data_IF_430029398742
#
_entry.id   IF_430029398742
#
_cell.length_a   1.000
_cell.length_b   1.000
_cell.length_c   1.000
_cell.angle_alpha   90.00
_cell.angle_beta   90.00
_cell.angle_gamma   90.00
#
_symmetry.space_group_name_H-M   'P 1'
#
loop_
_entity.id
_entity.type
_entity.pdbx_description
1 polymer ?
#
# COMPACT_ATOMS: atom_id res chain seq x y z
N UNK A 1 6.39 -25.76 -7.10
CA UNK A 1 4.58 -25.68 -6.88
C UNK A 1 4.58 -24.53 -7.69
N UNK A 2 3.18 -24.74 -8.42
CA UNK A 2 2.59 -23.79 -9.32
C UNK A 2 2.95 -22.35 -8.70
N UNK A 3 3.12 -21.77 -9.66
CA UNK A 3 3.05 -20.21 -9.36
C UNK A 3 1.69 -19.61 -8.99
N UNK A 4 1.79 -18.43 -8.28
CA UNK A 4 0.76 -18.04 -7.50
C UNK A 4 0.88 -17.06 -8.73
N UNK A 5 -0.58 -17.15 -9.05
CA UNK A 5 -1.60 -15.84 -10.77
C UNK A 5 -1.97 -15.04 -9.51
N UNK A 6 -0.95 -13.76 -10.41
CA UNK A 6 -2.06 -12.35 -9.97
C UNK A 6 -2.31 -11.52 -10.70
N UNK A 7 -3.49 -11.01 -9.89
CA UNK A 7 -4.30 -9.85 -10.70
C UNK A 7 -3.69 -8.77 -10.40
N UNK A 8 -3.42 -7.34 -10.98
CA UNK A 8 -2.98 -6.52 -10.59
C UNK A 8 -4.49 -5.26 -11.14
N UNK A 9 -4.73 -4.17 -10.01
CA UNK A 9 -5.70 -3.91 -9.60
C UNK A 9 -5.22 -2.15 -9.25
N UNK A 10 -5.10 -1.32 -10.73
CA UNK A 10 -4.43 0.04 -10.39
C UNK A 10 -2.95 -0.26 -10.49
N UNK A 11 -2.68 0.11 -12.28
CA UNK A 11 -1.52 -0.17 -13.17
C UNK A 11 -0.59 1.28 -12.88
N UNK A 12 -0.95 1.69 -12.28
CA UNK A 12 0.13 3.11 -11.78
C UNK A 12 1.79 3.15 -11.37
N UNK A 13 2.39 4.01 -10.96
CA UNK A 13 3.42 4.38 -10.22
C UNK A 13 3.62 4.01 -9.60
N UNK A 14 3.12 3.04 -8.19
CA UNK A 14 2.97 2.26 -7.32
C UNK A 14 3.61 0.97 -8.22
N UNK A 15 2.77 0.09 -8.98
CA UNK A 15 2.99 -0.81 -9.37
C UNK A 15 4.38 -0.85 -10.37
N UNK A 16 4.59 -0.05 -11.29
CA UNK A 16 5.68 0.23 -12.05
C UNK A 16 6.80 0.15 -11.55
N UNK A 17 6.88 1.24 -10.45
CA UNK A 17 8.10 1.58 -9.58
C UNK A 17 8.61 0.61 -8.06
N UNK A 18 7.60 0.05 -8.01
CA UNK A 18 7.76 -0.52 -6.86
C UNK A 18 7.22 -2.49 -6.55
N UNK A 19 6.03 -2.85 -6.76
CA UNK A 19 5.57 -3.99 -7.21
C UNK A 19 6.04 -4.50 -8.38
N UNK A 20 5.80 -4.07 -9.51
CA UNK A 20 6.43 -4.71 -10.51
C UNK A 20 7.98 -5.26 -10.61
N UNK A 21 9.02 -3.86 -10.24
CA UNK A 21 10.31 -4.88 -10.05
C UNK A 21 10.71 -6.06 -8.90
N UNK A 22 9.30 -5.92 -7.77
CA UNK A 22 9.53 -7.00 -7.15
C UNK A 22 9.07 -8.64 -7.80
N UNK A 23 7.95 -8.26 -8.20
CA UNK A 23 7.49 -9.51 -9.18
C UNK A 23 8.42 -10.01 -10.28
N UNK A 24 9.31 -9.10 -10.91
CA UNK A 24 9.98 -9.76 -11.60
C UNK A 24 11.76 -10.57 -11.11
N UNK A 25 11.86 -10.20 -10.01
CA UNK A 25 12.91 -10.72 -8.91
C UNK A 25 12.17 -12.53 -7.99
N UNK A 26 10.88 -12.32 -8.37
CA UNK A 26 10.08 -13.98 -7.74
C UNK A 26 9.55 -14.48 -8.89
N UNK A 27 9.58 -14.54 -10.12
CA UNK A 27 9.24 -14.91 -11.00
C UNK A 27 9.20 -16.57 -11.17
N UNK A 28 9.74 -17.13 -10.36
CA UNK A 28 9.54 -18.43 -10.14
C UNK A 28 8.46 -18.74 -8.66
N UNK A 29 7.93 -17.77 -8.15
CA UNK A 29 6.73 -17.93 -7.16
C UNK A 29 5.59 -17.31 -7.76
N UNK A 30 5.79 -16.50 -8.69
CA UNK A 30 4.76 -15.33 -9.35
C UNK A 30 4.17 -15.39 -10.55
N UNK A 31 3.33 -15.26 -11.12
CA UNK A 31 3.22 -14.57 -12.38
C UNK A 31 2.25 -13.69 -12.70
N UNK A 32 2.11 -12.25 -13.21
CA UNK A 32 1.12 -11.76 -13.46
C UNK A 32 0.44 -12.04 -14.71
N UNK A 33 -0.87 -11.94 -14.41
CA UNK A 33 -1.91 -12.71 -15.46
C UNK A 33 -2.95 -11.91 -16.34
N UNK A 34 -3.16 -10.82 -15.13
CA UNK A 34 -4.33 -9.77 -15.61
C UNK A 34 -4.11 -8.20 -14.90
N UNK A 35 -4.68 -7.23 -15.46
CA UNK A 35 -4.08 -6.19 -14.91
C UNK A 35 -5.61 -5.25 -15.52
N UNK A 36 -5.84 -4.29 -14.42
CA UNK A 36 -7.16 -3.31 -14.59
C UNK A 36 -6.23 -2.06 -14.02
N UNK A 37 -7.11 -1.33 -15.61
CA UNK A 37 -6.59 0.24 -14.76
C UNK A 37 -7.48 0.82 -15.66
N UNK A 38 -8.57 2.25 -15.38
CA UNK A 38 -9.06 2.70 -15.86
C UNK A 38 -8.53 3.61 -17.38
N UNK A 39 -7.07 4.03 -17.23
CA UNK A 39 -6.31 4.54 -18.46
C UNK A 39 -6.26 3.24 -19.05
N UNK A 40 -6.70 3.30 -20.32
CA UNK A 40 -5.81 2.48 -22.13
C UNK A 40 -4.59 2.51 -22.42
N UNK A 41 -3.81 3.89 -22.50
CA UNK A 41 -2.66 3.91 -22.06
C UNK A 41 -1.72 3.18 -21.53
N UNK A 42 -2.12 3.10 -19.37
CA UNK A 42 -1.53 1.99 -19.15
C UNK A 42 -1.75 0.82 -19.54
N UNK A 43 -2.93 -0.13 -19.70
CA UNK A 43 -3.38 -1.09 -20.24
C UNK A 43 -2.12 -1.74 -21.35
N UNK A 44 -2.27 -0.58 -22.61
CA UNK A 44 -1.40 -1.09 -23.15
C UNK A 44 0.47 -1.10 -23.41
N UNK A 45 0.43 -0.31 -22.65
CA UNK A 45 1.71 -0.36 -22.24
C UNK A 45 2.70 -1.70 -21.36
N UNK A 46 1.36 -2.01 -20.28
CA UNK A 46 1.54 -3.53 -19.22
C UNK A 46 1.23 -4.56 -20.46
N UNK A 47 -0.05 -4.86 -21.75
CA UNK A 47 0.11 -5.44 -22.50
C UNK A 47 1.68 -5.91 -23.10
N UNK A 48 1.99 -4.64 -23.54
CA UNK A 48 3.31 -4.95 -23.94
C UNK A 48 4.48 -5.33 -23.38
N UNK A 49 4.72 -5.04 -22.19
CA UNK A 49 5.41 -5.61 -21.36
C UNK A 49 5.04 -6.22 -20.41
N UNK A 50 4.04 -7.13 -20.39
CA UNK A 50 3.96 -8.89 -19.58
C UNK A 50 3.61 -9.36 -20.94
N UNK A 51 3.47 -9.04 -21.57
CA UNK A 51 2.84 -10.18 -23.05
C UNK A 51 1.29 -10.94 -23.09
N UNK A 52 0.75 -9.67 -21.99
CA UNK A 52 -0.85 -10.34 -22.06
C UNK A 52 -1.78 -10.27 -22.87
N UNK A 53 -2.97 -10.86 -23.18
CA UNK A 53 -3.83 -11.27 -24.12
C UNK A 53 -4.49 -9.90 -23.54
N UNK A 54 -5.54 -9.21 -25.14
CA UNK A 54 -6.55 -8.74 -24.82
C UNK A 54 -7.56 -9.05 -23.57
N UNK A 55 -7.74 -10.29 -23.85
CA UNK A 55 -8.74 -10.59 -22.76
C UNK A 55 -8.25 -10.54 -21.31
N UNK A 56 -7.41 -10.52 -21.11
CA UNK A 56 -6.37 -10.14 -19.66
C UNK A 56 -6.27 -8.71 -19.24
N UNK A 57 -6.66 -7.92 -20.15
CA UNK A 57 -6.76 -6.42 -19.30
C UNK A 57 -8.21 -5.97 -19.31
N UNK A 58 -8.68 -5.42 -18.06
CA UNK A 58 -9.57 -4.38 -17.57
C UNK A 58 -9.91 -3.24 -17.42
N UNK A 59 -10.72 -2.45 -17.52
CA UNK A 59 -11.04 -1.24 -17.23
C UNK A 59 -11.78 -1.08 -16.27
N UNK A 60 -12.18 -2.62 -15.65
CA UNK A 60 -13.41 -2.10 -14.53
C UNK A 60 -12.58 -2.97 -13.40
N UNK A 61 -12.33 -3.21 -11.91
CA UNK A 61 -12.03 -3.94 -11.21
C UNK A 61 -12.91 -5.17 -10.87
N UNK A 62 -14.10 -4.71 -11.15
CA UNK A 62 -15.33 -5.91 -11.10
C UNK A 62 -15.08 -7.02 -12.08
N UNK A 63 -14.58 -6.63 -13.34
CA UNK A 63 -14.27 -7.70 -14.54
C UNK A 63 -12.83 -8.40 -13.73
N UNK A 64 -12.16 -7.95 -13.21
CA UNK A 64 -10.67 -8.95 -13.17
C UNK A 64 -11.17 -9.74 -11.57
N UNK A 65 -11.81 -9.12 -10.95
CA UNK A 65 -12.39 -10.18 -9.42
C UNK A 65 -13.08 -11.11 -9.92
N UNK A 66 -13.87 -11.17 -11.10
CA UNK A 66 -14.75 -12.00 -11.43
C UNK A 66 -13.94 -13.16 -11.81
N UNK A 67 -12.44 -13.06 -12.25
CA UNK A 67 -11.57 -14.31 -12.60
C UNK A 67 -11.71 -15.58 -11.71
N UNK A 68 -11.44 -16.65 -12.18
CA UNK A 68 -11.29 -18.01 -11.33
C UNK A 68 -9.82 -18.02 -11.14
N UNK A 69 -8.92 -17.90 -12.61
CA UNK A 69 -8.24 -18.33 -12.54
C UNK A 69 -6.81 -17.35 -11.92
N UNK A 70 -7.18 -15.93 -11.18
CA UNK A 70 -6.15 -15.01 -10.29
C UNK A 70 -6.16 -15.81 -8.61
N UNK A 71 -4.49 -16.18 -8.02
CA UNK A 71 -5.06 -16.63 -6.79
C UNK A 71 -4.84 -15.76 -5.81
N UNK A 72 -3.98 -14.10 -6.09
CA UNK A 72 -3.15 -12.78 -5.32
C UNK A 72 -4.11 -11.33 -6.20
N UNK A 73 -4.62 -10.66 -5.64
CA UNK A 73 -5.41 -9.15 -6.18
C UNK A 73 -4.30 -8.59 -5.48
N UNK A 74 -3.78 -7.70 -6.38
CA UNK A 74 -2.38 -6.82 -5.92
C UNK A 74 -3.39 -5.20 -6.10
N UNK A 75 -3.81 -4.63 -5.05
CA UNK A 75 -4.33 -3.51 -5.30
C UNK A 75 -3.81 -2.06 -4.75
N UNK A 76 -3.54 -0.95 -5.48
CA UNK A 76 -2.71 -0.02 -6.00
C UNK A 76 -3.65 0.80 -6.45
N UNK A 77 -4.88 1.61 -5.99
CA UNK A 77 -6.05 2.64 -6.44
C UNK A 77 -5.18 3.75 -5.71
N UNK A 78 -5.79 4.91 -6.19
CA UNK A 78 -5.44 6.02 -5.29
C UNK A 78 -6.42 6.00 -3.95
N UNK A 79 -5.31 6.81 -2.80
CA UNK A 79 -5.51 6.53 -1.13
C UNK A 79 -6.91 6.45 -0.76
N UNK A 80 -8.27 7.42 -1.53
CA UNK A 80 -9.35 7.76 -1.15
C UNK A 80 -10.23 6.50 -1.88
N UNK A 81 -9.54 5.72 -3.09
CA UNK A 81 -10.64 4.59 -3.33
C UNK A 81 -9.99 3.41 -2.31
N UNK A 82 -8.76 2.89 -1.93
CA UNK A 82 -8.09 1.73 -1.43
C UNK A 82 -9.03 1.10 -0.37
N UNK A 83 -9.51 1.87 0.18
CA UNK A 83 -10.80 0.76 1.25
C UNK A 83 -11.96 0.49 0.19
N UNK A 84 -12.63 1.42 -0.33
CA UNK A 84 -13.80 1.07 -1.02
C UNK A 84 -13.56 -0.19 -2.23
N UNK A 85 -12.60 0.17 -2.82
CA UNK A 85 -11.65 -1.43 -4.08
C UNK A 85 -11.93 -2.32 -3.15
N UNK A 86 -10.98 -1.93 -1.75
CA UNK A 86 -10.23 -3.41 -1.15
C UNK A 86 -11.41 -4.33 -0.26
N UNK A 87 -12.73 -3.12 -0.07
CA UNK A 87 -13.80 -3.87 0.68
C UNK A 87 -14.54 -4.67 -0.68
N UNK A 88 -14.90 -4.24 -1.72
CA UNK A 88 -15.61 -4.76 -2.83
C UNK A 88 -14.86 -6.08 -3.23
N UNK A 89 -13.60 -5.45 -3.45
CA UNK A 89 -13.04 -7.26 -3.93
C UNK A 89 -12.91 -8.18 -2.76
N UNK A 90 -12.82 -7.55 -1.56
CA UNK A 90 -12.57 -8.82 -0.77
C UNK A 90 -14.01 -9.19 -0.10
N UNK A 91 -15.39 -8.71 -0.73
CA UNK A 91 -16.75 -9.32 -0.12
C UNK A 91 -17.19 -10.11 -1.70
N UNK A 92 -16.31 -9.92 -2.62
CA UNK A 92 -16.17 -10.70 -3.78
C UNK A 92 -15.95 -12.12 -4.26
N UNK A 93 -14.68 -12.11 -3.36
CA UNK A 93 -13.81 -13.21 -3.29
C UNK A 93 -14.18 -13.88 -1.30
N UNK A 94 -15.38 -13.60 -0.75
CA UNK A 94 -15.10 -14.42 0.52
C UNK A 94 -15.94 -15.53 0.60
N UNK A 95 -14.73 -16.51 1.49
CA UNK A 95 -14.76 -17.69 1.43
C UNK A 95 -14.67 -18.44 0.16
N UNK A 96 -13.45 -17.74 -0.56
CA UNK A 96 -12.55 -18.15 -1.36
C UNK A 96 -10.83 -18.31 -0.99
N UNK A 97 -10.36 -19.34 -1.97
CA UNK A 97 -9.04 -19.70 -1.15
C UNK A 97 -7.65 -18.82 -2.29
N UNK A 98 -8.11 -17.19 -1.67
CA UNK A 98 -7.78 -16.12 -3.04
C UNK A 98 -7.14 -15.08 -1.64
N UNK A 99 -6.24 -14.41 -1.46
CA UNK A 99 -5.35 -12.99 -1.31
C UNK A 99 -5.42 -11.79 -1.55
N UNK A 100 -5.63 -10.99 -0.66
CA UNK A 100 -5.63 -9.36 -1.43
C UNK A 100 -4.05 -8.96 -0.78
N UNK A 101 -3.67 -8.26 -1.55
CA UNK A 101 -2.38 -7.43 -1.12
C UNK A 101 -2.68 -5.93 -1.36
N UNK A 102 -2.84 -5.18 -0.75
CA UNK A 102 -3.19 -3.45 -1.06
C UNK A 102 -2.26 -2.69 -0.52
N UNK A 103 -1.90 -1.64 -1.16
CA UNK A 103 -0.66 -0.43 -0.69
C UNK A 103 -1.73 0.23 0.20
N UNK A 104 -0.56 0.52 0.76
CA UNK A 104 -0.92 1.72 2.18
C UNK A 104 -1.22 3.53 1.85
N UNK A 105 -1.90 3.75 2.40
CA UNK A 105 -2.53 3.73 3.71
C UNK A 105 -3.74 2.67 3.00
N UNK A 106 -4.60 1.53 4.07
CA UNK A 106 -5.34 1.22 3.52
C UNK A 106 -6.87 1.88 3.36
N UNK A 107 -7.12 2.96 3.91
CA UNK A 107 -8.14 3.63 4.10
C UNK A 107 -7.79 5.25 4.73
N UNK A 108 -8.43 5.98 3.59
CA UNK A 108 -8.02 7.59 3.21
C UNK A 108 -8.57 8.66 4.77
N UNK A 109 -9.53 7.55 5.68
CA UNK A 109 -9.71 8.07 6.59
C UNK A 109 -9.46 7.01 8.38
N UNK A 110 -10.10 8.23 9.49
CA UNK A 110 -10.09 7.22 10.68
C UNK A 110 -10.84 6.19 10.39
N UNK A 111 -12.83 6.50 10.42
CA UNK A 111 -13.96 6.05 10.10
C UNK A 111 -13.32 5.07 9.32
N UNK A 112 -12.92 4.73 8.05
CA UNK A 112 -12.87 3.60 7.58
C UNK A 112 -11.28 2.72 7.69
N UNK A 113 -10.55 3.02 8.41
CA UNK A 113 -9.54 2.88 8.83
C UNK A 113 -9.77 1.83 10.21
N UNK A 114 -11.13 2.01 10.76
CA UNK A 114 -11.83 1.16 11.96
C UNK A 114 -12.73 -0.13 11.17
N UNK A 115 -13.23 -0.04 10.20
CA UNK A 115 -14.03 -0.69 9.47
C UNK A 115 -12.97 -1.83 8.67
N UNK A 116 -11.64 -0.55 8.20
CA UNK A 116 -10.70 -1.77 7.46
C UNK A 116 -10.12 -3.05 8.49
N UNK A 117 -10.06 -2.99 9.67
CA UNK A 117 -9.63 -3.64 10.91
C UNK A 117 -10.32 -5.06 10.99
N UNK A 118 -11.22 -4.74 10.24
CA UNK A 118 -12.80 -6.55 10.43
C UNK A 118 -12.60 -6.70 9.17
N UNK A 119 -12.01 -6.36 7.91
CA UNK A 119 -11.88 -6.62 6.12
C UNK A 119 -11.58 -8.02 6.28
N UNK A 120 -10.83 -8.67 7.02
CA UNK A 120 -9.91 -10.06 6.66
C UNK A 120 -10.59 -10.67 7.56
N UNK A 121 -11.41 -11.02 8.87
CA UNK A 121 -12.40 -11.56 9.35
C UNK A 121 -13.50 -11.65 8.79
N UNK A 122 -14.27 -10.44 8.47
CA UNK A 122 -15.69 -10.74 7.81
C UNK A 122 -15.98 -11.17 6.46
N UNK A 123 -14.99 -11.19 5.78
CA UNK A 123 -14.68 -11.95 4.61
C UNK A 123 -13.98 -13.21 4.01
N UNK A 124 -13.36 -13.44 5.57
CA UNK A 124 -12.66 -14.44 5.79
C UNK A 124 -11.91 -14.62 4.28
N UNK A 125 -10.67 -13.95 4.22
CA UNK A 125 -10.18 -13.63 2.96
C UNK A 125 -8.37 -12.98 3.09
N UNK A 126 -7.58 -13.53 3.63
CA UNK A 126 -6.20 -13.09 3.60
C UNK A 126 -6.29 -11.27 2.99
N UNK A 127 -5.56 -10.63 3.54
CA UNK A 127 -5.45 -8.89 3.41
C UNK A 127 -4.15 -8.90 3.84
N UNK A 128 -3.08 -8.24 3.07
CA UNK A 128 -1.73 -8.02 3.58
C UNK A 128 -1.88 -6.76 2.87
N UNK A 129 -1.33 -5.52 4.04
CA UNK A 129 -1.15 -4.37 3.83
C UNK A 129 0.63 -4.18 3.21
N UNK A 130 0.84 -3.55 2.21
CA UNK A 130 2.02 -3.33 1.52
C UNK A 130 2.86 -2.53 2.08
N UNK A 131 3.03 -2.10 3.47
CA UNK A 131 3.40 -1.79 4.34
C UNK A 131 5.22 -2.52 4.16
N UNK A 132 6.10 -1.46 3.57
CA UNK A 132 7.60 -1.97 3.51
C UNK A 132 8.54 -1.36 4.51
N UNK A 133 8.38 -0.24 5.35
CA UNK A 133 9.02 -0.50 6.51
C UNK A 133 9.33 -1.34 7.65
N UNK A 134 8.04 -2.07 7.35
CA UNK A 134 8.28 -3.77 8.33
C UNK A 134 8.73 -4.13 8.37
N UNK A 135 9.56 -4.47 6.59
CA UNK A 135 10.50 -5.41 6.31
C UNK A 135 11.67 -5.07 5.42
N UNK A 136 11.96 -3.78 6.34
CA UNK A 136 13.42 -3.11 6.56
C UNK A 136 14.38 -3.78 6.96
N UNK A 137 15.81 -4.11 6.80
CA UNK A 137 16.44 -4.69 7.16
C UNK A 137 16.71 -4.31 8.63
N UNK A 138 17.26 -2.57 8.61
CA UNK A 138 17.33 -1.70 9.63
C UNK A 138 16.13 -2.22 11.00
N UNK A 139 14.96 -1.94 10.44
CA UNK A 139 13.54 -1.84 10.97
C UNK A 139 13.78 -3.28 11.85
N UNK A 140 13.97 -4.35 11.68
CA UNK A 140 13.95 -6.12 11.79
C UNK A 140 15.37 -6.10 12.65
N UNK A 141 16.75 -5.68 12.57
CA UNK A 141 17.41 -5.55 13.37
C UNK A 141 17.28 -4.57 14.89
N UNK A 142 16.79 -3.45 14.43
CA UNK A 142 16.62 -2.98 15.77
C UNK A 142 15.56 -3.45 16.55
N UNK A 143 14.18 -4.45 16.02
CA UNK A 143 13.17 -4.89 16.16
C UNK A 143 14.14 -6.23 17.28
N UNK A 144 14.83 -6.92 16.58
CA UNK A 144 15.61 -8.16 17.47
C UNK A 144 16.66 -7.31 18.98
N UNK A 145 17.82 -6.44 18.36
CA UNK A 145 17.69 -5.90 19.45
C UNK A 145 17.45 -5.71 20.79
N UNK A 146 15.83 -4.76 20.35
CA UNK A 146 14.90 -4.82 21.52
C UNK A 146 13.87 -6.22 22.48
N UNK A 147 14.37 -7.15 21.05
CA UNK A 147 13.29 -8.18 21.77
C UNK A 147 14.36 -8.87 22.61
N UNK A 148 15.42 -9.14 22.31
CA UNK A 148 16.79 -9.96 22.92
C UNK A 148 17.63 -9.16 24.10
N UNK A 149 16.57 -8.13 24.45
CA UNK A 149 17.35 -7.35 25.30
C UNK A 149 18.80 -6.94 25.55
N UNK A 150 19.06 -6.67 24.17
CA UNK A 150 20.83 -6.91 23.77
C UNK A 150 21.00 -4.95 24.18
N UNK A 151 20.08 -4.02 24.35
CA UNK A 151 20.08 -2.92 24.89
C UNK A 151 19.60 -2.69 26.41
N UNK A 152 19.15 -3.29 26.61
CA UNK A 152 18.31 -3.72 28.00
C UNK A 152 16.79 -3.27 28.02
N UNK A 153 16.13 -2.92 29.24
CA UNK A 153 14.80 -2.08 28.50
C UNK A 153 14.94 -1.15 28.23
N UNK A 154 14.13 -0.80 27.52
CA UNK A 154 14.24 0.59 26.54
C UNK A 154 13.33 1.59 27.39
N UNK A 155 13.55 2.46 27.92
CA UNK A 155 12.53 3.50 29.09
C UNK A 155 12.22 4.54 28.09
N UNK A 156 12.86 4.73 27.55
CA UNK A 156 12.37 5.76 25.98
C UNK A 156 13.24 5.91 24.93
N UNK A 157 12.27 5.91 23.50
CA UNK A 157 13.49 6.69 22.08
C UNK A 157 12.76 7.86 21.83
N UNK A 158 13.67 8.24 20.82
CA UNK A 158 13.63 9.44 19.87
C UNK A 158 14.12 9.09 18.50
N UNK A 159 13.04 10.19 17.64
CA UNK A 159 12.45 9.09 16.35
C UNK A 159 12.36 10.78 16.01
N UNK A 160 13.78 11.07 14.95
CA UNK A 160 13.50 12.91 14.27
C UNK A 160 13.35 12.23 12.87
N UNK A 161 12.54 12.72 11.84
CA UNK A 161 12.28 12.87 10.78
C UNK A 161 12.25 14.40 10.50
N UNK A 162 13.55 14.48 9.24
CA UNK A 162 13.16 15.99 8.63
C UNK A 162 12.99 15.91 7.02
N UNK A 163 12.45 16.35 6.42
CA UNK A 163 11.85 16.11 5.22
C UNK A 163 11.35 17.77 4.79
N UNK A 164 12.38 18.08 3.77
CA UNK A 164 11.66 19.40 2.73
C UNK A 164 10.66 19.05 2.08
N UNK A 165 9.35 18.92 2.08
CA UNK A 165 8.02 18.16 1.94
C UNK A 165 8.13 19.37 0.64
N UNK A 166 7.79 20.95 1.34
CA UNK A 166 7.61 21.66 0.14
C UNK A 166 9.05 21.55 -1.51
N UNK A 167 10.02 21.56 -1.06
CA UNK A 167 10.87 21.17 -2.01
C UNK A 167 11.15 20.02 -2.87
N UNK A 168 10.11 19.06 -2.19
CA UNK A 168 9.99 17.61 -2.92
C UNK A 168 8.61 17.97 -3.50
N UNK A 169 8.29 18.56 -3.80
CA UNK A 169 6.78 18.57 -3.77
C UNK A 169 7.44 19.54 -5.33
N UNK A 170 8.15 20.44 -5.45
CA UNK A 170 8.50 21.63 -6.85
C UNK A 170 9.22 20.62 -7.97
N UNK A 171 9.96 19.89 -7.37
CA UNK A 171 10.82 18.46 -8.28
C UNK A 171 9.62 17.98 -9.15
N UNK A 172 10.77 17.58 -10.10
CA UNK A 172 9.47 16.26 -11.02
C UNK A 172 10.00 14.68 -10.10
N UNK A 173 9.87 14.62 -9.36
CA UNK A 173 9.99 13.97 -8.30
C UNK A 173 8.71 12.54 -8.24
N UNK A 174 8.45 12.16 -7.31
CA UNK A 174 7.50 11.06 -7.03
C UNK A 174 6.72 11.74 -6.03
N UNK A 175 7.18 12.62 -5.09
CA UNK A 175 6.21 13.22 -4.53
C UNK A 175 5.35 14.40 -5.15
N UNK A 176 6.29 14.96 -5.78
CA UNK A 176 5.23 16.02 -6.68
C UNK A 176 4.14 16.09 -7.78
N UNK A 177 3.63 14.47 -7.39
CA UNK A 177 2.34 13.71 -8.54
C UNK A 177 1.01 15.05 -7.72
N UNK A 178 -0.02 15.43 -8.33
CA UNK A 178 -0.89 16.28 -8.26
C UNK A 178 -2.01 15.77 -7.25
N UNK A 179 -1.91 14.00 -6.97
CA UNK A 179 -2.68 13.42 -5.90
C UNK A 179 -1.91 13.52 -4.59
N UNK A 180 -0.89 13.80 -4.47
CA UNK A 180 -0.60 14.21 -3.25
C UNK A 180 -0.52 15.60 -3.10
N UNK A 181 -0.30 16.56 -3.97
CA UNK A 181 -0.53 18.47 -4.10
C UNK A 181 -1.54 18.26 -3.29
N UNK A 182 -2.46 17.90 -3.95
CA UNK A 182 -3.85 18.22 -3.42
C UNK A 182 -4.37 16.91 -3.06
N UNK A 183 -4.47 16.66 -1.88
CA UNK A 183 -5.07 15.28 -1.31
C UNK A 183 -6.55 15.14 -1.27
N UNK A 184 -7.32 14.42 -1.63
CA UNK A 184 -8.77 14.70 -0.87
C UNK A 184 -8.78 13.70 0.30
N UNK A 185 -8.11 13.62 0.93
CA UNK A 185 -8.07 12.67 2.55
C UNK A 185 -7.30 12.90 3.58
N UNK A 186 -8.30 13.30 4.39
CA UNK A 186 -7.52 14.22 5.92
C UNK A 186 -6.20 13.50 6.03
N UNK A 187 -5.48 14.61 6.50
CA UNK A 187 -4.04 14.35 6.95
C UNK A 187 -2.92 14.57 5.49
N UNK A 188 -3.70 14.83 4.19
CA UNK A 188 -2.55 14.53 3.04
C UNK A 188 -1.32 14.00 3.53
N UNK A 189 -0.29 15.03 2.60
CA UNK A 189 0.54 13.97 2.53
C UNK A 189 1.44 13.56 3.98
N UNK A 190 0.72 14.24 5.44
CA UNK A 190 1.13 13.47 6.61
C UNK A 190 0.78 12.17 6.51
N UNK A 191 -0.59 11.92 6.52
CA UNK A 191 -1.20 10.73 6.16
C UNK A 191 -0.53 9.64 5.75
N UNK A 192 0.23 10.28 4.33
CA UNK A 192 1.05 8.89 3.07
C UNK A 192 1.94 8.34 3.60
N UNK A 193 3.01 9.66 4.72
CA UNK A 193 4.04 9.36 4.90
C UNK A 193 4.23 8.68 6.30
N UNK A 194 3.36 9.14 7.10
CA UNK A 194 3.81 9.09 8.82
C UNK A 194 3.17 7.91 8.94
N UNK A 195 2.76 7.24 7.95
CA UNK A 195 2.01 5.27 8.05
C UNK A 195 3.32 4.96 8.87
N UNK A 196 4.10 4.68 7.30
CA UNK A 196 5.59 4.05 7.39
C UNK A 196 5.95 3.91 8.90
N UNK A 197 6.67 5.23 9.57
CA UNK A 197 7.19 5.93 10.64
C UNK A 197 6.84 4.93 11.65
N UNK A 198 5.40 5.41 11.64
CA UNK A 198 4.43 4.51 12.76
C UNK A 198 4.42 3.02 12.73
N UNK A 199 3.74 2.75 11.59
CA UNK A 199 4.55 0.65 11.55
C UNK A 199 5.52 0.41 11.39
N UNK A 200 7.26 0.98 11.37
CA UNK A 200 8.28 0.50 11.78
C UNK A 200 8.24 0.91 13.89
N UNK A 201 7.77 2.04 14.20
CA UNK A 201 7.70 1.77 15.86
C UNK A 201 6.60 0.87 16.40
N UNK A 202 5.62 0.50 15.63
CA UNK A 202 4.67 -0.26 15.82
C UNK A 202 5.41 -1.76 15.92
N UNK A 203 5.96 -2.19 15.02
CA UNK A 203 7.16 -3.20 14.52
C UNK A 203 7.98 -3.52 15.17
N UNK A 204 8.72 -2.26 15.64
CA UNK A 204 9.94 -2.60 16.67
C UNK A 204 9.47 -2.91 18.63
N UNK A 205 8.58 -1.86 18.77
CA UNK A 205 7.84 -1.79 20.25
C UNK A 205 6.43 -2.55 20.55
N UNK A 206 5.82 -2.74 19.32
CA UNK A 206 3.99 -2.60 19.90
C UNK A 206 3.49 -1.76 19.79
N UNK A 207 2.07 -1.82 20.31
CA UNK A 207 0.78 -1.51 20.42
C UNK A 207 1.15 -0.14 20.94
N UNK A 208 0.70 0.96 20.46
CA UNK A 208 1.05 2.39 21.00
C UNK A 208 -0.40 2.71 22.12
N UNK A 209 -0.09 2.78 23.20
CA UNK A 209 -1.04 2.96 24.06
C UNK A 209 -1.72 4.72 24.06
N UNK A 210 -0.87 5.16 24.23
CA UNK A 210 -1.44 6.73 24.48
C UNK A 210 -0.51 7.79 23.28
N UNK A 211 -1.25 8.05 22.63
CA UNK A 211 -1.14 9.64 21.38
C UNK A 211 -1.42 11.18 22.07
N UNK A 212 0.32 11.96 21.36
CA UNK A 212 -0.22 13.28 21.33
C UNK A 212 0.68 13.54 20.39
N UNK A 213 -0.53 14.47 19.85
CA UNK A 213 -0.01 14.91 18.13
C UNK A 213 -0.08 16.66 18.35
N UNK A 214 1.35 17.17 17.77
CA UNK A 214 0.97 19.02 17.15
C UNK A 214 1.47 19.41 16.27
N UNK A 215 1.17 19.86 15.72
CA UNK A 215 1.32 20.16 14.33
C UNK A 215 1.16 22.12 13.89
N UNK A 216 2.03 22.10 13.05
CA UNK A 216 1.66 23.37 12.44
C UNK A 216 1.89 23.65 11.20
N UNK A 217 1.13 24.12 10.45
CA UNK A 217 1.47 23.93 8.88
C UNK A 217 2.94 24.66 8.24
N UNK A 218 3.24 24.38 7.61
CA UNK A 218 4.44 24.97 6.89
C UNK A 218 4.48 25.89 5.43
N UNK A 219 3.28 25.29 5.09
CA UNK A 219 2.68 26.14 3.57
C UNK A 219 1.93 25.51 3.95
N UNK A 220 0.58 26.24 3.08
CA UNK A 220 -0.63 26.74 3.45
C UNK A 220 -0.89 26.26 2.00
N UNK A 221 -0.15 25.95 0.85
CA UNK A 221 -0.62 25.04 -0.45
C UNK A 221 -0.17 23.53 -0.42
N UNK A 222 0.78 23.13 0.11
CA UNK A 222 1.34 21.94 0.12
C UNK A 222 1.10 20.80 1.76
N UNK A 223 0.87 21.53 2.46
CA UNK A 223 1.01 21.11 3.80
C UNK A 223 0.24 21.78 4.85
N UNK A 224 -1.33 22.05 4.39
CA UNK A 224 -2.30 22.38 5.05
C UNK A 224 -2.35 22.17 6.66
N UNK A 225 -1.70 21.03 7.05
CA UNK A 225 -2.15 20.56 8.62
C UNK A 225 -0.95 20.06 9.00
#
# INVERSE_FOLDING_TARGET
MPKLRVGVIGAGMAFERLHYPAYMKLTDTYEIVAVCDPDQDKLSKWQGRLGLSPGDLHTDWEAIAARDDVDVYDIMVPIELNYAVTEAVARRLSGKRKAIICEKPLAGSFKEALSARELAQRYQIPILIAENYRYNEETNIVRQLVSDRRVGDVVYFLYNRVMDFPQEMWKDAFPARDWRQYPEYPGGAITDSAVHDLAAIRHIFGAIDRLQAFGHPQDEEFSPY
#
